data_IF_244743580568
#
_entry.id   IF_244743580568
#
_cell.length_a   1.000
_cell.length_b   1.000
_cell.length_c   1.000
_cell.angle_alpha   90.00
_cell.angle_beta   90.00
_cell.angle_gamma   90.00
#
_symmetry.space_group_name_H-M   'P 1'
#
loop_
_entity.id
_entity.type
_entity.pdbx_description
1 polymer ?
#
# COMPACT_ATOMS: atom_id res chain seq x y z
N UNK A 1 -56.43 65.60 17.20
CA UNK A 1 -56.81 64.69 17.64
C UNK A 1 -57.70 63.89 16.99
N UNK A 2 -56.71 62.94 16.68
CA UNK A 2 -57.26 61.57 15.85
C UNK A 2 -56.76 60.38 15.92
N UNK A 3 -57.70 59.69 17.54
CA UNK A 3 -57.16 58.66 18.51
C UNK A 3 -57.09 56.83 17.21
N UNK A 4 -56.14 56.04 17.56
CA UNK A 4 -56.63 54.73 17.83
C UNK A 4 -56.63 53.47 16.02
N UNK A 5 -55.98 52.41 16.64
CA UNK A 5 -56.05 51.43 15.53
C UNK A 5 -54.71 51.26 14.30
N UNK A 6 -53.69 51.21 14.87
CA UNK A 6 -53.39 49.98 14.31
C UNK A 6 -53.01 49.07 15.46
N UNK A 7 -53.76 47.87 15.08
CA UNK A 7 -53.60 46.51 15.76
C UNK A 7 -52.54 45.78 15.61
N UNK A 8 -51.12 45.54 16.49
CA UNK A 8 -50.59 44.56 16.36
C UNK A 8 -50.84 43.40 15.61
N UNK A 9 -51.13 42.72 14.45
CA UNK A 9 -51.04 41.65 13.73
C UNK A 9 -49.55 41.12 13.78
N UNK A 10 -49.20 40.21 14.64
CA UNK A 10 -48.14 39.61 14.81
C UNK A 10 -48.26 38.68 13.37
N UNK A 11 -47.57 39.00 12.64
CA UNK A 11 -47.45 37.69 11.34
C UNK A 11 -46.77 36.54 12.05
N UNK A 12 -47.79 35.15 11.61
CA UNK A 12 -47.70 33.59 12.58
C UNK A 12 -46.57 33.20 11.88
N UNK A 13 -46.41 32.36 13.01
CA UNK A 13 -45.17 31.76 13.30
C UNK A 13 -44.73 30.92 11.71
N UNK A 14 -43.24 31.62 11.45
CA UNK A 14 -42.74 30.20 10.45
C UNK A 14 -42.39 29.08 11.33
N UNK A 15 -43.13 28.08 11.27
CA UNK A 15 -42.65 26.92 12.03
C UNK A 15 -41.09 26.62 11.94
N UNK A 16 -40.82 26.78 13.80
CA UNK A 16 -39.47 26.48 13.68
C UNK A 16 -39.29 25.01 13.44
N UNK A 17 -38.21 24.74 12.47
CA UNK A 17 -38.38 23.30 11.71
C UNK A 17 -38.32 22.44 13.35
N UNK A 18 -38.89 21.11 12.71
CA UNK A 18 -38.83 20.36 13.99
C UNK A 18 -37.94 19.59 14.82
N UNK A 19 -37.67 19.41 16.03
CA UNK A 19 -37.05 19.24 17.27
C UNK A 19 -36.60 17.60 16.74
N UNK A 20 -34.86 17.56 17.20
CA UNK A 20 -34.20 16.45 16.47
C UNK A 20 -34.83 14.67 16.80
N UNK A 21 -35.78 14.56 16.03
CA UNK A 21 -36.05 13.21 15.91
C UNK A 21 -35.56 12.59 14.64
N UNK A 22 -34.35 11.96 14.83
CA UNK A 22 -32.89 11.27 14.89
C UNK A 22 -32.95 11.43 13.44
N UNK A 23 -32.00 12.16 12.69
CA UNK A 23 -31.63 12.31 11.20
C UNK A 23 -31.02 11.21 11.11
N UNK A 24 -31.80 10.44 10.04
CA UNK A 24 -31.25 9.11 9.33
C UNK A 24 -29.54 9.60 9.01
N UNK A 25 -28.58 9.29 9.63
CA UNK A 25 -27.03 8.90 9.25
C UNK A 25 -27.07 8.15 8.17
N UNK A 26 -26.38 8.45 7.03
CA UNK A 26 -25.83 7.85 5.63
C UNK A 26 -24.76 7.83 5.81
N UNK A 27 -23.85 6.41 5.50
CA UNK A 27 -22.58 6.65 5.50
C UNK A 27 -22.83 6.27 3.42
N UNK A 28 -21.59 7.45 3.49
CA UNK A 28 -21.22 6.91 1.71
C UNK A 28 -21.09 5.81 1.41
N UNK A 29 -21.40 5.12 0.16
CA UNK A 29 -21.49 4.02 -0.86
C UNK A 29 -20.15 3.43 -1.01
N UNK A 30 -20.27 2.23 -0.49
CA UNK A 30 -18.96 1.51 -1.26
C UNK A 30 -18.30 1.77 -2.47
N UNK A 31 -17.25 2.05 -2.81
CA UNK A 31 -17.16 1.90 -4.59
C UNK A 31 -17.34 0.12 -4.86
N UNK A 32 -16.95 0.39 -6.28
CA UNK A 32 -16.95 -1.11 -6.96
C UNK A 32 -15.62 -1.40 -6.94
N UNK A 33 -14.42 -1.11 -6.65
CA UNK A 33 -13.55 -1.95 -6.42
C UNK A 33 -13.11 -2.52 -4.53
N UNK A 34 -13.86 -1.39 -3.73
CA UNK A 34 -14.20 -1.71 -2.44
C UNK A 34 -15.00 -2.95 -2.19
N UNK A 35 -16.26 -2.86 -3.43
CA UNK A 35 -17.04 -4.01 -2.89
C UNK A 35 -16.19 -5.72 -3.76
N UNK A 36 -15.51 -5.71 -4.51
CA UNK A 36 -14.72 -6.48 -4.89
C UNK A 36 -13.78 -6.97 -3.85
N UNK A 37 -12.85 -5.75 -3.31
CA UNK A 37 -12.19 -6.65 -2.04
C UNK A 37 -12.60 -7.00 -1.43
N UNK A 38 -13.72 -6.45 -0.60
CA UNK A 38 -14.69 -6.98 0.39
C UNK A 38 -14.78 -8.83 -0.14
N UNK A 39 -15.54 -9.10 -1.23
CA UNK A 39 -15.68 -10.49 -1.82
C UNK A 39 -14.32 -11.39 -1.95
N UNK A 40 -13.12 -10.76 -2.48
CA UNK A 40 -12.12 -11.37 -2.83
C UNK A 40 -11.11 -11.54 -1.55
N UNK A 41 -11.24 -10.55 -0.99
CA UNK A 41 -9.98 -11.15 0.37
C UNK A 41 -9.82 -11.66 1.13
N UNK A 42 -11.60 -12.46 1.56
CA UNK A 42 -11.04 -13.68 2.34
C UNK A 42 -10.35 -14.54 1.23
N UNK A 43 -10.72 -15.17 -0.33
CA UNK A 43 -10.19 -16.24 -0.82
C UNK A 43 -8.27 -15.60 -1.10
N UNK A 44 -8.21 -14.69 -0.99
CA UNK A 44 -6.62 -14.00 -1.29
C UNK A 44 -5.99 -13.81 0.16
N UNK A 45 -6.69 -13.94 1.17
CA UNK A 45 -5.68 -13.94 2.14
C UNK A 45 -5.75 -15.65 2.80
N UNK A 46 -6.71 -16.37 1.88
CA UNK A 46 -6.73 -18.01 2.40
C UNK A 46 -5.54 -18.61 1.61
N UNK A 47 -5.52 -18.13 0.08
CA UNK A 47 -4.37 -18.51 -1.12
C UNK A 47 -3.31 -18.11 -0.69
N UNK A 48 -3.13 -16.66 0.33
CA UNK A 48 -1.72 -15.94 0.60
C UNK A 48 -1.14 -16.78 1.78
N UNK A 49 -1.97 -17.42 2.54
CA UNK A 49 -1.81 -18.18 4.21
C UNK A 49 -2.28 -17.22 5.09
N UNK A 50 -2.46 -17.44 6.31
CA UNK A 50 -2.67 -16.79 7.32
C UNK A 50 -1.29 -16.28 8.23
N UNK A 51 -1.51 -14.83 8.50
CA UNK A 51 -0.71 -14.09 8.98
C UNK A 51 -0.14 -13.04 7.69
N UNK A 52 0.02 -13.46 6.24
CA UNK A 52 0.41 -12.17 5.56
C UNK A 52 0.31 -11.03 5.47
N UNK A 53 1.04 -9.93 5.68
CA UNK A 53 0.75 -8.48 5.69
C UNK A 53 -0.36 -7.84 4.86
N UNK A 54 -1.14 -7.06 5.50
CA UNK A 54 -2.29 -6.48 4.66
C UNK A 54 -1.97 -5.72 3.50
N UNK A 55 -0.24 -4.94 3.40
CA UNK A 55 0.25 -4.37 1.72
C UNK A 55 0.51 -5.39 1.03
N UNK A 56 0.53 -7.17 0.86
CA UNK A 56 0.81 -8.26 -0.08
C UNK A 56 -0.74 -8.16 -0.56
N UNK A 57 -1.72 -8.78 0.46
CA UNK A 57 -3.12 -8.60 -0.01
C UNK A 57 -3.75 -7.72 -0.36
N UNK A 58 -3.56 -6.35 -0.23
CA UNK A 58 -4.06 -5.80 -0.96
C UNK A 58 -3.26 -5.02 -2.50
N UNK A 59 -1.80 -5.44 -2.37
CA UNK A 59 -1.58 -5.58 -3.46
C UNK A 59 -1.76 -6.58 -4.46
N UNK A 60 -2.13 -8.12 -4.03
CA UNK A 60 -2.96 -8.67 -5.21
C UNK A 60 -4.26 -8.56 -5.05
N UNK A 61 -5.19 -8.27 -4.73
CA UNK A 61 -6.32 -7.77 -5.23
C UNK A 61 -6.39 -6.59 -5.91
N UNK A 62 -5.30 -5.73 -5.67
CA UNK A 62 -5.23 -4.89 -6.89
C UNK A 62 -4.97 -5.19 -8.09
N UNK A 63 -3.84 -6.11 -8.67
CA UNK A 63 -3.42 -7.14 -9.52
C UNK A 63 -4.60 -7.31 -10.09
N UNK A 64 -5.59 -8.42 -9.12
CA UNK A 64 -6.47 -9.18 -9.47
C UNK A 64 -7.85 -8.13 -10.58
N UNK A 65 -7.56 -7.07 -9.89
CA UNK A 65 -8.41 -5.94 -10.60
C UNK A 65 -8.53 -5.63 -11.67
N UNK A 66 -7.18 -5.06 -11.90
CA UNK A 66 -6.04 -4.63 -13.37
C UNK A 66 -6.51 -5.81 -14.20
N UNK A 67 -6.36 -7.28 -14.05
CA UNK A 67 -6.52 -8.45 -15.20
C UNK A 67 -8.13 -8.54 -14.94
N UNK A 68 -8.94 -7.78 -14.17
CA UNK A 68 -10.38 -8.62 -14.10
C UNK A 68 -10.93 -7.77 -15.80
N UNK A 69 -11.64 -8.59 -16.78
CA UNK A 69 -12.54 -7.87 -17.50
C UNK A 69 -13.54 -6.85 -17.41
N UNK A 70 -13.87 -6.72 -18.84
CA UNK A 70 -15.10 -5.38 -18.37
C UNK A 70 -16.43 -6.07 -18.16
N UNK A 71 -16.42 -7.39 -18.39
CA UNK A 71 -17.60 -7.59 -18.43
C UNK A 71 -17.73 -8.42 -16.91
N UNK A 72 -16.54 -9.11 -16.55
CA UNK A 72 -16.40 -9.21 -15.03
C UNK A 72 -16.73 -8.18 -13.74
N UNK A 73 -15.93 -6.90 -14.56
CA UNK A 73 -16.41 -5.37 -13.53
C UNK A 73 -17.63 -5.15 -13.25
N UNK A 74 -18.47 -5.04 -14.26
CA UNK A 74 -19.73 -4.71 -14.93
C UNK A 74 -20.91 -4.89 -13.47
N UNK A 75 -20.73 -6.61 -12.93
CA UNK A 75 -21.93 -6.55 -11.50
C UNK A 75 -20.81 -5.96 -10.21
N UNK A 76 -19.92 -5.27 -10.87
CA UNK A 76 -19.60 -4.23 -9.28
C UNK A 76 -19.37 -2.85 -9.46
N UNK A 77 -19.74 -2.51 -10.55
CA UNK A 77 -19.78 -1.09 -11.35
C UNK A 77 -21.67 -1.45 -10.95
N UNK A 78 -22.40 -1.80 -10.86
CA UNK A 78 -23.72 -2.16 -11.37
C UNK A 78 -24.45 -2.10 -9.89
N UNK A 79 -23.51 -2.54 -8.84
CA UNK A 79 -24.19 -2.80 -7.34
C UNK A 79 -23.29 -1.50 -6.62
N UNK A 80 -22.59 -1.21 -7.59
CA UNK A 80 -22.45 0.51 -6.56
C UNK A 80 -22.68 1.43 -7.02
N UNK A 81 -23.28 1.71 -8.08
CA UNK A 81 -24.07 2.51 -9.05
C UNK A 81 -25.63 2.28 -7.99
N UNK A 82 -26.22 1.26 -7.99
CA UNK A 82 -27.15 1.18 -6.82
C UNK A 82 -27.24 1.47 -5.71
N UNK A 83 -26.22 1.16 -4.99
CA UNK A 83 -25.73 1.91 -3.81
C UNK A 83 -25.55 3.75 -3.50
N UNK A 84 -24.92 4.53 -4.73
CA UNK A 84 -25.25 5.36 -5.17
C UNK A 84 -25.90 6.09 -5.20
N UNK A 85 -27.23 5.06 -5.67
CA UNK A 85 -28.78 5.88 -6.37
C UNK A 85 -29.82 5.88 -4.91
N UNK A 86 -29.22 4.48 -3.75
CA UNK A 86 -29.83 4.38 -2.40
C UNK A 86 -29.18 5.79 -1.88
N UNK A 87 -28.16 5.70 -1.44
CA UNK A 87 -27.37 6.94 -0.94
C UNK A 87 -27.74 8.10 -1.71
N UNK A 88 -27.87 8.84 -2.94
CA UNK A 88 -28.57 10.07 -3.29
C UNK A 88 -30.19 10.06 -3.09
N UNK A 89 -30.20 8.91 -2.73
CA UNK A 89 -32.22 9.11 -2.08
C UNK A 89 -32.40 9.05 -1.10
N UNK A 90 -31.89 8.26 -0.42
CA UNK A 90 -31.61 8.81 1.14
C UNK A 90 -31.36 10.28 1.49
N UNK A 91 -30.47 10.44 0.87
CA UNK A 91 -29.99 12.05 1.37
C UNK A 91 -30.85 13.32 0.58
N UNK A 92 -31.57 13.06 -0.36
CA UNK A 92 -32.74 13.69 -0.61
C UNK A 92 -34.38 13.44 0.29
N UNK A 93 -34.11 12.21 0.87
CA UNK A 93 -35.26 12.26 1.64
C UNK A 93 -34.92 12.31 2.84
N UNK A 94 -33.90 13.23 3.00
CA UNK A 94 -33.78 14.18 3.94
C UNK A 94 -33.05 13.46 5.60
N UNK A 95 -32.03 12.10 4.92
CA UNK A 95 -31.20 11.69 5.48
C UNK A 95 -30.23 12.93 5.48
N UNK A 96 -28.71 12.59 6.70
CA UNK A 96 -27.82 13.95 6.49
C UNK A 96 -26.48 12.76 6.83
N UNK A 97 -25.47 12.89 5.41
CA UNK A 97 -24.28 12.29 5.27
C UNK A 97 -23.73 12.12 6.51
N UNK A 98 -23.44 10.60 7.06
CA UNK A 98 -23.19 10.55 8.45
C UNK A 98 -21.71 11.33 8.85
N UNK A 99 -20.78 11.52 7.64
CA UNK A 99 -19.54 12.43 7.60
C UNK A 99 -20.59 13.98 8.35
N UNK A 100 -21.39 14.14 8.90
CA UNK A 100 -21.84 15.45 9.23
C UNK A 100 -22.07 16.12 10.70
N UNK A 101 -23.29 14.69 10.87
CA UNK A 101 -24.03 15.18 12.63
C UNK A 101 -22.94 14.06 13.75
N UNK A 102 -22.72 13.22 13.37
CA UNK A 102 -21.31 12.73 14.54
C UNK A 102 -19.63 12.96 14.34
N UNK A 103 -19.33 13.44 13.37
CA UNK A 103 -18.26 13.83 12.88
C UNK A 103 -18.23 15.55 13.32
N UNK A 104 -18.78 16.27 13.53
CA UNK A 104 -18.72 17.72 14.05
C UNK A 104 -17.86 17.37 15.49
N UNK A 105 -18.72 16.61 16.25
CA UNK A 105 -17.95 16.10 17.48
C UNK A 105 -16.57 15.24 17.54
N UNK A 106 -16.56 14.27 16.93
CA UNK A 106 -15.45 12.91 16.76
C UNK A 106 -14.58 13.90 15.94
N UNK A 107 -14.67 14.53 15.14
CA UNK A 107 -13.75 15.02 13.97
C UNK A 107 -12.89 16.09 14.79
N UNK A 108 -13.90 17.01 15.81
CA UNK A 108 -13.57 18.19 16.57
C UNK A 108 -12.07 16.90 17.76
N UNK A 109 -12.88 16.70 18.36
CA UNK A 109 -11.55 15.52 19.47
C UNK A 109 -10.50 14.14 18.74
N UNK A 110 -10.89 13.99 17.70
CA UNK A 110 -10.35 12.84 16.89
C UNK A 110 -9.83 13.19 15.87
N UNK A 111 -10.37 14.27 14.86
CA UNK A 111 -9.64 15.01 13.77
C UNK A 111 -8.90 15.72 14.08
N UNK A 112 -8.89 16.65 14.82
CA UNK A 112 -8.22 17.59 15.85
C UNK A 112 -6.95 17.22 16.08
N UNK A 113 -7.08 15.85 17.22
CA UNK A 113 -5.71 15.39 17.58
C UNK A 113 -5.06 14.35 16.88
N UNK A 114 -6.04 13.59 15.91
CA UNK A 114 -5.18 12.99 14.95
C UNK A 114 -4.36 13.48 13.55
N UNK A 115 -5.42 14.32 12.96
CA UNK A 115 -4.52 15.00 11.81
C UNK A 115 -3.33 16.11 12.65
N UNK A 116 -3.34 16.68 13.91
CA UNK A 116 -2.41 17.27 14.14
C UNK A 116 -1.36 16.12 15.08
N UNK A 117 -1.61 15.06 15.04
CA UNK A 117 -0.69 13.95 15.79
C UNK A 117 -0.20 13.75 14.83
N UNK A 118 -0.56 13.28 13.24
CA UNK A 118 0.01 13.41 11.97
C UNK A 118 0.82 14.16 10.89
N UNK A 119 0.03 15.43 11.64
CA UNK A 119 1.09 16.67 11.01
C UNK A 119 1.90 16.55 11.69
N UNK A 120 2.09 16.69 13.58
CA UNK A 120 3.54 16.71 14.26
C UNK A 120 4.15 15.44 13.26
N UNK A 121 3.65 14.47 13.17
CA UNK A 121 4.48 13.46 13.31
C UNK A 121 5.05 12.98 11.96
N UNK A 122 4.85 13.82 10.42
CA UNK A 122 5.02 14.51 9.66
C UNK A 122 6.12 15.58 9.09
N UNK A 123 5.98 16.62 10.56
CA UNK A 123 6.98 17.23 10.31
C UNK A 123 8.42 17.52 9.68
N UNK A 124 8.97 18.01 9.27
CA UNK A 124 10.57 17.64 9.16
C UNK A 124 11.10 18.00 9.82
N UNK A 125 11.06 18.66 11.15
CA UNK A 125 11.52 18.96 12.28
C UNK A 125 11.43 17.75 13.66
N UNK A 126 10.29 17.14 13.50
CA UNK A 126 9.93 15.43 13.99
C UNK A 126 10.84 14.45 13.46
N UNK A 127 10.50 14.43 11.92
CA UNK A 127 11.41 13.49 11.28
C UNK A 127 12.93 13.65 11.22
N UNK A 128 13.51 14.68 11.57
CA UNK A 128 14.48 15.07 12.03
C UNK A 128 15.09 14.33 12.92
N UNK A 129 14.34 15.08 14.27
CA UNK A 129 14.24 14.54 15.58
C UNK A 129 14.63 12.94 15.70
N UNK A 130 13.47 12.30 14.80
CA UNK A 130 13.37 11.09 15.27
C UNK A 130 14.97 9.94 14.64
N UNK A 131 15.42 10.79 13.52
CA UNK A 131 16.59 10.37 12.48
C UNK A 131 17.89 10.75 13.56
N UNK A 132 17.87 11.83 14.27
CA UNK A 132 19.16 12.16 15.18
C UNK A 132 19.20 11.17 16.33
N UNK A 133 20.31 11.49 16.86
CA UNK A 133 20.61 10.38 17.73
C UNK A 133 19.76 10.49 18.89
N UNK A 134 18.99 9.79 20.03
CA UNK A 134 18.17 9.79 21.07
C UNK A 134 18.88 10.02 22.32
N UNK A 135 18.22 10.97 22.84
CA UNK A 135 18.69 11.83 24.29
C UNK A 135 18.86 10.50 25.14
N UNK A 136 20.15 10.80 26.09
CA UNK A 136 20.68 9.18 27.13
C UNK A 136 19.20 9.62 28.33
N UNK A 137 19.36 8.13 29.23
CA UNK A 137 18.47 7.84 29.69
C UNK A 137 18.80 8.73 31.06
N UNK A 138 18.47 9.39 31.69
CA UNK A 138 18.99 9.92 33.21
C UNK A 138 19.14 8.66 34.62
N UNK A 139 19.74 9.02 35.33
CA UNK A 139 20.55 8.13 36.31
C UNK A 139 19.00 7.46 37.07
N UNK A 140 18.07 8.31 37.21
CA UNK A 140 16.68 7.56 37.69
C UNK A 140 16.43 6.28 36.40
N UNK A 141 16.45 6.52 35.07
CA UNK A 141 15.79 5.93 33.80
C UNK A 141 16.51 4.48 33.57
N UNK A 142 18.11 4.48 34.34
CA UNK A 142 18.97 3.47 34.00
C UNK A 142 18.86 2.91 35.27
N UNK A 143 18.61 3.26 36.35
CA UNK A 143 18.34 2.22 37.33
C UNK A 143 17.12 1.75 37.56
N UNK A 144 15.86 2.35 37.17
CA UNK A 144 14.38 1.87 37.21
C UNK A 144 14.26 0.30 35.86
N UNK A 145 15.38 0.73 34.46
CA UNK A 145 16.07 -0.20 33.60
C UNK A 145 16.33 -1.25 34.19
N UNK A 146 17.38 -1.30 35.03
CA UNK A 146 18.08 -2.45 35.65
C UNK A 146 16.99 -2.93 37.27
N UNK A 147 16.37 -2.53 37.40
CA UNK A 147 15.60 -2.36 38.90
C UNK A 147 14.00 -2.92 38.65
N UNK A 148 13.53 -2.76 37.51
CA UNK A 148 11.52 -2.45 37.56
C UNK A 148 11.80 -3.48 37.50
N UNK A 149 12.36 -5.24 37.18
CA UNK A 149 11.99 -6.45 36.95
C UNK A 149 12.21 -7.09 38.96
N UNK A 150 12.80 -6.38 39.47
CA UNK A 150 13.06 -6.92 41.01
C UNK A 150 11.81 -5.99 41.52
N UNK A 151 11.63 -4.55 41.23
CA UNK A 151 10.55 -3.90 42.06
C UNK A 151 9.18 -4.97 41.83
N UNK A 152 9.20 -5.42 40.18
CA UNK A 152 7.98 -6.48 39.79
C UNK A 152 7.87 -7.65 40.57
N UNK A 153 8.87 -8.19 41.04
CA UNK A 153 8.67 -9.50 41.61
C UNK A 153 8.46 -9.49 43.34
N UNK A 154 9.18 -7.92 44.08
CA UNK A 154 8.78 -7.83 45.48
C UNK A 154 7.19 -7.54 45.60
N UNK A 155 7.19 -6.60 44.57
CA UNK A 155 4.90 -6.63 44.69
C UNK A 155 4.37 -7.99 44.48
N UNK A 156 5.46 -8.33 43.54
CA UNK A 156 4.36 -10.04 43.41
C UNK A 156 4.90 -10.71 44.49
N UNK A 157 5.64 -11.43 45.37
CA UNK A 157 5.78 -11.34 46.50
C UNK A 157 4.86 -10.78 47.37
N UNK A 158 4.90 -9.70 47.61
CA UNK A 158 3.95 -8.99 48.50
C UNK A 158 2.39 -8.97 48.23
N UNK A 159 1.91 -10.27 47.19
CA UNK A 159 0.44 -10.47 46.83
C UNK A 159 0.06 -9.63 45.70
N UNK A 160 0.91 -8.92 45.21
CA UNK A 160 0.26 -8.10 43.76
C UNK A 160 0.28 -9.50 42.66
N UNK A 161 -1.03 -9.81 42.08
CA UNK A 161 -0.71 -10.66 41.14
C UNK A 161 -0.52 -9.73 40.13
N UNK A 162 0.59 -9.58 38.76
CA UNK A 162 0.97 -9.38 38.31
C UNK A 162 0.98 -7.57 38.36
N UNK A 163 2.18 -7.30 39.08
CA UNK A 163 1.83 -5.78 38.96
C UNK A 163 1.60 -5.03 37.58
N UNK A 164 1.00 -3.52 37.74
CA UNK A 164 0.68 -2.95 36.41
C UNK A 164 1.65 -2.01 36.97
N UNK A 165 2.25 -1.40 35.42
CA UNK A 165 3.33 -0.54 35.36
C UNK A 165 3.41 0.21 36.02
N UNK A 166 1.86 0.69 37.05
CA UNK A 166 1.57 2.48 37.31
C UNK A 166 2.26 1.80 39.27
N UNK A 167 1.65 0.75 39.25
CA UNK A 167 2.68 0.17 40.79
C UNK A 167 3.77 0.15 40.77
N UNK A 168 4.20 -0.78 39.52
CA UNK A 168 6.09 -0.85 39.73
C UNK A 168 6.83 0.08 39.71
N UNK A 169 6.05 1.18 39.07
CA UNK A 169 6.53 2.51 38.91
C UNK A 169 6.39 3.44 39.97
N UNK A 170 5.28 3.57 40.86
CA UNK A 170 4.99 4.11 42.10
C UNK A 170 6.12 3.48 43.16
N UNK A 171 6.10 1.90 43.31
CA UNK A 171 7.15 1.47 44.10
C UNK A 171 8.83 1.66 43.83
N UNK A 172 8.78 1.79 42.61
CA UNK A 172 10.24 2.14 42.41
C UNK A 172 10.60 3.72 42.69
N UNK A 173 9.59 4.55 42.24
CA UNK A 173 9.62 5.79 42.79
C UNK A 173 10.17 6.01 44.56
N UNK A 174 9.28 4.95 45.40
CA UNK A 174 9.81 5.48 46.53
C UNK A 174 11.08 4.62 46.74
N UNK A 175 11.76 3.34 46.77
CA UNK A 175 12.55 3.00 46.63
C UNK A 175 13.50 4.09 45.92
N UNK A 176 13.92 4.27 44.81
CA UNK A 176 14.79 5.27 44.32
C UNK A 176 15.05 6.76 45.43
N UNK A 177 13.85 7.18 46.18
CA UNK A 177 13.52 8.00 46.89
C UNK A 177 14.41 7.57 48.63
N UNK A 178 13.91 6.74 48.66
CA UNK A 178 14.98 5.79 50.20
C UNK A 178 16.63 5.35 50.09
N UNK A 179 17.04 5.03 48.85
CA UNK A 179 18.10 4.81 48.31
C UNK A 179 19.11 6.00 48.95
N UNK A 180 20.18 5.82 49.64
CA UNK A 180 21.37 6.90 49.93
C UNK A 180 21.85 7.03 48.64
N UNK A 181 23.22 8.53 48.64
CA UNK A 181 23.61 9.20 47.55
C UNK A 181 24.81 8.65 47.02
N UNK A 182 25.34 6.92 47.98
CA UNK A 182 26.34 6.42 47.83
C UNK A 182 25.77 5.44 46.36
N UNK A 183 24.24 4.83 46.34
CA UNK A 183 23.83 4.02 45.93
C UNK A 183 23.45 4.77 45.13
N UNK A 184 23.27 5.93 45.09
CA UNK A 184 22.71 6.66 43.59
C UNK A 184 24.01 7.00 42.40
N UNK A 185 25.12 6.77 43.18
CA UNK A 185 26.36 7.17 42.87
C UNK A 185 26.72 6.72 41.29
N UNK A 186 27.00 5.50 41.47
CA UNK A 186 27.00 4.48 40.00
C UNK A 186 26.14 4.51 39.02
N UNK A 187 25.05 4.65 39.43
CA UNK A 187 23.73 5.62 38.55
C UNK A 187 23.94 7.03 37.78
N UNK A 188 24.65 7.81 38.78
CA UNK A 188 24.40 9.14 38.36
C UNK A 188 25.83 9.41 37.46
N UNK A 189 26.97 8.41 37.73
CA UNK A 189 28.46 8.33 36.74
C UNK A 189 27.69 7.87 35.49
N UNK A 190 26.89 6.61 35.23
CA UNK A 190 26.51 6.38 34.06
C UNK A 190 26.13 7.09 33.14
N UNK A 191 24.85 7.94 33.96
CA UNK A 191 24.31 8.85 33.48
C UNK A 191 24.70 9.97 32.97
N UNK A 192 26.21 10.29 33.50
CA UNK A 192 26.95 11.67 33.07
C UNK A 192 28.12 11.00 32.02
N UNK A 193 28.10 9.60 31.81
CA UNK A 193 29.18 9.20 30.84
C UNK A 193 28.25 9.20 29.24
N UNK A 194 27.07 8.82 29.56
CA UNK A 194 25.78 8.57 28.80
C UNK A 194 25.43 9.64 27.91
N UNK A 195 25.50 11.05 29.15
CA UNK A 195 25.42 12.29 28.62
C UNK A 195 26.71 12.76 27.83
N UNK A 196 27.75 12.57 27.87
CA UNK A 196 28.87 13.14 27.83
C UNK A 196 28.96 12.60 25.79
N UNK A 197 29.05 10.96 26.20
CA UNK A 197 28.81 10.14 24.75
C UNK A 197 27.84 11.19 23.91
N UNK A 198 26.79 10.98 24.57
CA UNK A 198 25.20 11.96 23.52
C UNK A 198 26.21 13.27 23.11
N UNK A 199 26.65 14.30 23.73
CA UNK A 199 27.19 15.19 23.30
C UNK A 199 28.12 15.08 22.15
N UNK A 200 29.38 14.15 22.38
CA UNK A 200 30.28 13.90 21.33
C UNK A 200 29.58 13.17 20.20
N UNK A 201 29.04 12.46 20.19
CA UNK A 201 28.15 11.66 19.12
C UNK A 201 27.52 13.41 18.54
N UNK A 202 26.52 13.64 19.24
CA UNK A 202 25.78 15.06 18.59
C UNK A 202 26.42 16.18 17.69
N UNK A 203 27.79 16.02 18.25
CA UNK A 203 28.90 17.43 18.37
C UNK A 203 29.40 16.63 16.75
N UNK A 204 29.84 15.49 16.46
CA UNK A 204 30.67 14.66 15.39
C UNK A 204 29.17 14.56 14.17
N UNK A 205 27.72 14.63 14.57
CA UNK A 205 26.78 14.49 13.95
C UNK A 205 26.33 15.58 13.08
N UNK A 206 26.68 16.69 14.02
CA UNK A 206 26.61 19.05 13.27
C UNK A 206 27.60 18.96 12.05
N UNK A 207 29.03 18.31 12.33
CA UNK A 207 30.32 18.22 11.41
C UNK A 207 30.27 17.66 10.62
N UNK A 208 29.85 15.95 10.47
CA UNK A 208 29.13 15.52 9.33
C UNK A 208 27.88 15.94 8.34
N UNK A 209 26.99 16.82 9.46
CA UNK A 209 26.18 17.17 8.37
C UNK A 209 26.74 18.63 7.76
N UNK A 210 27.69 19.52 8.69
CA UNK A 210 28.35 20.46 7.96
C UNK A 210 29.28 20.34 6.65
N UNK A 211 30.09 19.25 7.07
CA UNK A 211 30.80 18.89 5.46
C UNK A 211 29.90 18.42 4.50
N UNK A 212 28.92 17.13 5.28
CA UNK A 212 28.13 17.35 3.43
C UNK A 212 26.69 17.93 3.41
N UNK A 213 26.83 19.28 3.96
CA UNK A 213 25.59 20.03 3.41
C UNK A 213 25.23 20.36 2.07
N UNK A 214 26.20 20.27 1.51
CA UNK A 214 26.87 20.20 -0.61
C UNK A 214 26.09 18.86 -0.70
N UNK A 215 26.54 17.60 -0.45
CA UNK A 215 25.98 16.27 -0.98
C UNK A 215 24.32 16.24 0.00
N UNK A 216 24.10 16.54 1.05
CA UNK A 216 22.76 16.57 1.67
C UNK A 216 21.50 17.28 0.59
N UNK A 217 21.95 18.72 0.16
CA UNK A 217 21.29 19.52 -0.71
C UNK A 217 21.41 19.07 -1.70
N UNK A 218 22.21 18.41 -2.69
CA UNK A 218 22.59 17.64 -3.94
C UNK A 218 21.44 16.18 -4.11
N UNK A 219 21.67 15.42 -3.27
CA UNK A 219 20.44 14.15 -2.64
C UNK A 219 19.14 14.43 -2.30
N UNK A 220 18.80 15.86 -2.21
CA UNK A 220 17.76 16.41 -1.94
C UNK A 220 16.84 16.84 -2.84
N UNK A 221 17.92 17.67 -3.85
CA UNK A 221 17.76 18.05 -4.80
C UNK A 221 17.67 16.75 -5.98
N UNK A 222 18.27 16.05 -5.93
CA UNK A 222 18.00 14.52 -6.80
C UNK A 222 16.97 14.14 -6.57
N UNK A 223 16.20 13.42 -5.20
CA UNK A 223 15.35 12.84 -4.93
C UNK A 223 13.91 14.11 -5.44
N UNK A 224 14.25 15.30 -5.16
CA UNK A 224 13.15 16.04 -5.74
C UNK A 224 13.15 16.51 -7.00
N UNK A 225 13.97 16.06 -8.01
CA UNK A 225 14.17 16.02 -9.42
C UNK A 225 13.50 15.04 -10.27
N UNK A 226 13.64 13.59 -8.85
CA UNK A 226 13.52 12.19 -9.68
C UNK A 226 11.92 12.33 -9.26
N UNK A 227 11.35 12.69 -7.97
CA UNK A 227 9.73 12.79 -7.49
C UNK A 227 8.92 13.37 -8.47
N UNK A 228 10.15 14.61 -8.99
CA UNK A 228 9.07 15.65 -9.66
C UNK A 228 9.08 14.91 -11.24
N UNK A 229 10.28 14.23 -11.81
CA UNK A 229 9.98 13.47 -13.04
C UNK A 229 8.93 12.21 -13.05
N UNK A 230 8.82 11.45 -11.73
CA UNK A 230 7.76 10.89 -11.57
C UNK A 230 6.41 10.87 -11.64
N UNK A 231 6.22 12.27 -11.00
CA UNK A 231 4.91 12.50 -10.60
C UNK A 231 4.17 13.76 -12.39
N UNK A 232 5.27 13.89 -13.71
CA UNK A 232 5.16 14.06 -14.72
C UNK A 232 4.92 13.05 -15.55
N UNK A 233 5.87 11.93 -15.56
CA UNK A 233 5.24 10.76 -16.47
C UNK A 233 4.14 9.87 -15.67
N UNK A 234 3.63 10.05 -14.42
CA UNK A 234 2.11 9.45 -14.06
C UNK A 234 1.42 10.34 -14.21
N UNK A 235 1.24 11.62 -14.56
CA UNK A 235 0.73 13.19 -15.56
C UNK A 235 0.49 12.73 -16.72
N UNK A 236 1.55 12.31 -17.67
CA UNK A 236 1.67 11.75 -18.73
C UNK A 236 0.68 10.31 -19.31
N UNK A 237 0.92 9.87 -18.44
CA UNK A 237 0.10 8.42 -18.31
C UNK A 237 -1.05 8.40 -18.41
N UNK A 238 -1.48 9.15 -16.93
CA UNK A 238 -3.11 8.98 -16.96
C UNK A 238 -3.79 9.95 -17.79
N UNK A 239 -3.04 11.14 -18.51
CA UNK A 239 -3.82 11.90 -19.70
C UNK A 239 -3.40 10.89 -21.11
N UNK A 240 -2.89 9.66 -21.22
CA UNK A 240 -3.08 9.06 -22.60
C UNK A 240 -3.70 8.45 -22.30
N UNK A 241 -4.00 7.59 -21.06
CA UNK A 241 -5.44 6.64 -21.20
C UNK A 241 -6.11 7.26 -20.76
N UNK A 242 -6.46 8.69 -20.32
CA UNK A 242 -7.88 9.23 -20.78
C UNK A 242 -8.15 9.66 -21.83
N UNK A 243 -7.35 9.74 -22.95
CA UNK A 243 -7.41 10.34 -24.36
C UNK A 243 -7.93 8.39 -25.37
N UNK A 244 -7.01 7.57 -24.89
CA UNK A 244 -7.33 6.44 -24.70
C UNK A 244 -8.77 5.56 -24.64
N UNK A 245 -9.38 6.42 -23.84
CA UNK A 245 -10.72 5.90 -22.97
C UNK A 245 -11.81 6.32 -23.59
N UNK A 246 -11.49 7.76 -23.97
CA UNK A 246 -12.81 8.70 -24.77
C UNK A 246 -12.72 7.97 -26.52
N UNK A 247 -11.28 7.80 -26.99
CA UNK A 247 -11.32 7.40 -28.32
C UNK A 247 -12.30 5.87 -28.05
N UNK A 248 -12.01 4.73 -27.21
CA UNK A 248 -12.75 3.72 -26.67
C UNK A 248 -14.25 3.86 -26.79
N UNK A 249 -14.76 5.05 -26.14
CA UNK A 249 -16.12 5.17 -25.48
C UNK A 249 -16.76 6.06 -27.10
N UNK A 250 -16.13 6.43 -28.32
CA UNK A 250 -16.40 7.15 -29.36
C UNK A 250 -16.95 6.01 -30.65
N UNK A 251 -16.13 4.90 -30.40
CA UNK A 251 -16.05 3.35 -31.30
C UNK A 251 -17.25 2.64 -30.79
N UNK A 252 -17.45 2.67 -29.13
CA UNK A 252 -18.06 2.15 -29.08
C UNK A 252 -19.90 2.38 -29.16
N UNK A 253 -20.16 4.05 -28.93
CA UNK A 253 -21.10 4.72 -29.69
C UNK A 253 -21.42 4.48 -31.08
N UNK A 254 -20.74 4.34 -31.62
CA UNK A 254 -20.66 4.49 -32.75
C UNK A 254 -21.04 2.80 -33.50
N UNK A 255 -20.44 2.46 -32.54
CA UNK A 255 -21.02 0.54 -32.75
C UNK A 255 -22.11 0.24 -32.66
N UNK A 256 -22.77 0.39 -31.07
CA UNK A 256 -23.99 0.79 -30.62
C UNK A 256 -24.97 1.77 -31.54
N UNK A 257 -24.56 2.88 -32.54
CA UNK A 257 -25.54 2.87 -33.69
C UNK A 257 -25.97 2.49 -34.75
N UNK A 258 -24.40 1.63 -35.05
CA UNK A 258 -24.83 1.16 -36.11
C UNK A 258 -25.60 -0.50 -35.70
N UNK A 259 -25.28 -1.01 -34.65
CA UNK A 259 -26.60 -1.84 -34.49
C UNK A 259 -27.58 -1.56 -34.11
N UNK A 260 -27.86 -0.49 -33.61
CA UNK A 260 -29.48 0.04 -33.62
C UNK A 260 -29.84 -0.11 -34.93
N UNK A 261 -29.14 0.36 -36.07
CA UNK A 261 -30.07 0.74 -37.22
C UNK A 261 -29.54 -0.62 -37.85
N UNK A 262 -29.19 -1.45 -37.81
CA UNK A 262 -29.12 -2.98 -37.87
C UNK A 262 -30.55 -3.34 -37.58
N UNK A 263 -30.90 -3.51 -36.58
CA UNK A 263 -31.52 -3.99 -35.98
C UNK A 263 -33.15 -3.70 -36.28
N UNK A 264 -33.41 -2.27 -36.40
CA UNK A 264 -34.61 -1.41 -37.00
C UNK A 264 -34.71 -2.13 -38.45
N UNK A 265 -33.98 -2.28 -39.22
CA UNK A 265 -33.53 -2.98 -40.69
C UNK A 265 -34.35 -4.19 -40.16
N UNK A 266 -33.93 -5.27 -39.39
CA UNK A 266 -34.34 -6.70 -39.13
C UNK A 266 -35.65 -6.29 -39.08
N UNK A 267 -35.89 -5.59 -38.24
CA UNK A 267 -37.75 -5.38 -37.32
C UNK A 267 -38.75 -4.46 -38.21
N UNK A 268 -38.17 -3.93 -39.50
CA UNK A 268 -38.82 -3.36 -40.68
C UNK A 268 -38.82 -4.93 -41.84
N UNK A 269 -38.42 -5.86 -42.15
CA UNK A 269 -38.11 -6.91 -42.47
C UNK A 269 -39.37 -8.42 -41.71
N UNK A 270 -39.40 -8.39 -40.67
CA UNK A 270 -40.34 -9.26 -39.97
C UNK A 270 -41.58 -8.49 -40.45
N UNK A 271 -41.80 -6.69 -40.12
CA UNK A 271 -43.31 -6.67 -40.67
C UNK A 271 -43.47 -6.80 -41.89
N UNK A 272 -42.74 -7.41 -42.56
CA UNK A 272 -43.19 -7.65 -44.20
C UNK A 272 -43.28 -8.62 -45.18
N UNK A 273 -43.31 -9.80 -44.36
CA UNK A 273 -43.98 -11.26 -44.16
C UNK A 273 -45.16 -11.84 -43.81
N UNK A 274 -46.15 -11.41 -43.08
CA UNK A 274 -47.11 -12.18 -43.59
C UNK A 274 -47.72 -12.37 -45.40
N UNK A 275 -47.83 -13.65 -45.92
CA UNK A 275 -48.26 -14.05 -47.01
C UNK A 275 -47.35 -14.43 -47.69
N UNK A 276 -46.53 -15.50 -48.14
CA UNK A 276 -47.07 -16.60 -48.85
C UNK A 276 -46.32 -17.91 -48.31
N UNK A 277 -47.01 -19.09 -48.48
CA UNK A 277 -46.99 -20.31 -48.02
C UNK A 277 -46.19 -20.90 -49.51
N UNK A 278 -45.71 -22.11 -49.18
CA UNK A 278 -45.58 -23.35 -50.24
C UNK A 278 -44.69 -23.02 -51.61
N UNK A 279 -43.60 -24.08 -51.43
CA UNK A 279 -43.29 -24.63 -51.50
C UNK A 279 -41.49 -25.69 -51.65
N UNK A 280 -41.67 -27.36 -51.49
CA UNK A 280 -40.43 -28.53 -51.20
C UNK A 280 -40.17 -28.72 -52.64
N UNK A 281 -39.02 -28.95 -53.20
CA UNK A 281 -38.47 -30.07 -52.99
C UNK A 281 -37.78 -30.23 -54.93
N UNK A 282 -36.47 -30.37 -54.45
CA UNK A 282 -35.21 -31.32 -55.67
C UNK A 282 -34.77 -30.34 -56.39
N UNK A 283 -33.09 -31.11 -56.12
CA UNK A 283 -31.67 -30.83 -57.17
C UNK A 283 -31.65 -31.62 -58.30
N UNK A 284 -30.86 -31.10 -59.35
CA UNK A 284 -29.16 -31.91 -59.10
C UNK A 284 -28.27 -31.40 -59.73
N UNK A 285 -26.95 -31.41 -59.15
CA UNK A 285 -26.00 -32.05 -59.94
C UNK A 285 -25.19 -30.46 -61.17
N UNK A 286 -24.15 -31.26 -61.55
CA UNK A 286 -22.44 -31.06 -61.27
C UNK A 286 -21.59 -30.56 -62.09
N UNK A 287 -20.40 -30.66 -62.15
CA UNK A 287 -19.88 -30.38 -63.09
C UNK A 287 -18.30 -29.39 -62.56
N UNK A 288 -17.43 -29.67 -61.43
CA UNK A 288 -15.86 -30.18 -62.51
C UNK A 288 -15.27 -28.84 -63.43
N UNK A 289 -13.88 -28.38 -63.16
CA UNK A 289 -12.55 -29.28 -62.64
C UNK A 289 -11.99 -27.94 -63.03
N UNK A 290 -10.73 -28.03 -62.56
CA UNK A 290 -9.80 -27.03 -62.04
C UNK A 290 -8.03 -26.89 -62.25
N UNK A 291 -7.16 -25.91 -62.50
CA UNK A 291 -5.82 -25.65 -62.45
C UNK A 291 -5.64 -24.29 -62.51
N UNK A 292 -4.34 -23.62 -61.84
CA UNK A 292 -3.08 -24.10 -61.91
C UNK A 292 -2.39 -23.33 -60.69
N UNK A 293 -1.59 -24.42 -60.18
CA UNK A 293 -0.48 -24.12 -58.90
C UNK A 293 0.77 -22.99 -59.53
N UNK A 294 1.31 -22.45 -58.48
CA UNK A 294 2.73 -22.23 -58.50
C UNK A 294 3.07 -22.06 -56.80
N UNK A 295 3.63 -22.41 -56.00
CA UNK A 295 5.56 -22.93 -55.74
C UNK A 295 5.83 -21.13 -55.01
N UNK A 296 5.63 -21.59 -53.65
CA UNK A 296 6.48 -22.23 -52.87
C UNK A 296 7.54 -21.67 -52.58
N UNK A 297 7.34 -20.62 -50.91
CA UNK A 297 8.53 -20.52 -50.34
C UNK A 297 8.02 -20.29 -49.02
N UNK A 298 8.05 -21.22 -47.48
CA UNK A 298 7.98 -21.31 -46.43
C UNK A 298 9.52 -20.47 -46.07
N UNK A 299 8.90 -19.13 -45.08
CA UNK A 299 10.01 -18.61 -44.31
C UNK A 299 9.63 -19.26 -42.70
N UNK A 300 10.08 -19.32 -41.79
CA UNK A 300 9.55 -19.80 -40.84
C UNK A 300 9.69 -18.91 -39.40
N UNK A 301 8.76 -17.95 -39.37
CA UNK A 301 8.21 -17.83 -38.15
C UNK A 301 8.12 -18.40 -36.64
N UNK A 302 7.78 -18.11 -35.63
CA UNK A 302 8.96 -17.14 -34.60
C UNK A 302 9.36 -18.40 -33.83
N UNK A 303 10.80 -18.08 -33.53
CA UNK A 303 11.51 -18.72 -32.02
C UNK A 303 11.32 -17.83 -31.65
N UNK A 304 10.03 -17.71 -30.37
CA UNK A 304 9.37 -17.61 -29.21
C UNK A 304 11.33 -17.57 -28.66
N UNK A 305 11.60 -16.20 -28.25
CA UNK A 305 12.49 -15.86 -27.06
C UNK A 305 11.80 -16.24 -26.17
N UNK A 306 12.56 -17.75 -25.49
CA UNK A 306 11.94 -18.05 -24.00
C UNK A 306 12.20 -16.36 -23.20
N UNK A 307 10.62 -16.54 -22.17
CA UNK A 307 10.30 -14.88 -21.53
C UNK A 307 11.43 -15.88 -20.33
N UNK A 308 12.58 -15.20 -19.91
CA UNK A 308 12.76 -15.78 -18.59
C UNK A 308 12.54 -15.69 -17.72
N UNK A 309 12.24 -16.85 -16.94
CA UNK A 309 11.63 -17.00 -16.14
C UNK A 309 11.74 -15.81 -14.42
N UNK A 310 10.66 -15.45 -14.32
CA UNK A 310 11.26 -14.61 -13.16
C UNK A 310 11.88 -15.28 -12.21
N UNK A 311 12.81 -14.93 -12.15
CA UNK A 311 14.42 -14.58 -11.07
C UNK A 311 13.23 -14.61 -9.66
N UNK A 312 13.64 -15.77 -9.09
CA UNK A 312 13.91 -16.06 -7.79
C UNK A 312 15.11 -15.01 -7.41
N UNK A 313 14.64 -14.18 -7.09
CA UNK A 313 15.36 -13.50 -5.97
C UNK A 313 16.08 -13.88 -5.00
N UNK A 314 17.33 -14.46 -4.91
CA UNK A 314 18.08 -14.92 -3.80
C UNK A 314 18.09 -13.80 -2.64
N UNK A 315 18.05 -14.28 -2.09
CA UNK A 315 18.04 -13.34 -0.89
C UNK A 315 19.73 -13.18 -0.46
N UNK A 316 20.12 -12.26 -0.95
CA UNK A 316 21.58 -12.16 -0.53
C UNK A 316 21.67 -10.83 0.62
N UNK A 317 22.65 -11.84 1.53
CA UNK A 317 22.97 -10.72 2.92
C UNK A 317 23.83 -8.96 1.92
N UNK A 318 23.21 -8.25 2.39
CA UNK A 318 23.76 -6.67 1.84
C UNK A 318 25.42 -7.07 2.96
N UNK A 319 25.62 -7.55 3.98
CA UNK A 319 26.84 -6.69 4.64
C UNK A 319 27.82 -8.21 3.74
N UNK A 320 27.50 -9.11 3.33
CA UNK A 320 28.39 -10.11 2.46
C UNK A 320 28.83 -9.77 1.30
N UNK A 321 27.70 -9.10 0.34
CA UNK A 321 27.82 -8.44 -0.75
C UNK A 321 28.41 -7.09 -1.07
N UNK A 322 28.52 -6.71 0.56
CA UNK A 322 29.78 -5.14 0.72
C UNK A 322 31.19 -5.67 1.16
N UNK A 323 31.35 -6.95 1.31
CA UNK A 323 32.40 -7.87 1.58
C UNK A 323 33.17 -7.82 0.48
N UNK A 324 32.48 -9.11 -0.83
CA UNK A 324 32.40 -8.94 -2.07
C UNK A 324 32.87 -8.11 -2.72
N UNK A 325 31.81 -6.51 -2.92
CA UNK A 325 32.46 -5.29 -2.88
C UNK A 325 33.98 -4.68 -2.72
N UNK A 326 34.46 -5.04 -1.72
CA UNK A 326 35.78 -4.59 -0.93
C UNK A 326 36.67 -5.70 -2.21
N UNK A 327 36.35 -7.21 -1.54
CA UNK A 327 37.28 -8.08 -2.59
C UNK A 327 37.34 -8.01 -4.09
N UNK A 328 36.54 -7.29 -4.96
CA UNK A 328 35.97 -6.78 -6.18
C UNK A 328 35.85 -8.29 -6.74
N UNK A 329 35.06 -8.74 -5.87
CA UNK A 329 34.49 -10.46 -6.63
C UNK A 329 32.78 -10.29 -6.34
N UNK A 330 31.99 -9.15 -5.91
CA UNK A 330 30.61 -9.01 -6.29
C UNK A 330 29.89 -9.43 -7.24
N UNK A 331 30.52 -9.28 -8.65
CA UNK A 331 30.01 -10.03 -9.79
C UNK A 331 29.87 -11.50 -9.61
N UNK A 332 31.00 -11.91 -9.37
CA UNK A 332 31.16 -13.39 -9.15
C UNK A 332 30.51 -13.95 -7.75
N UNK A 333 30.45 -13.30 -6.65
CA UNK A 333 29.94 -13.59 -5.74
C UNK A 333 28.39 -13.93 -5.94
N UNK A 334 27.21 -12.90 -6.74
CA UNK A 334 25.92 -12.63 -7.30
C UNK A 334 25.80 -13.42 -8.23
N UNK A 335 26.61 -14.11 -8.97
CA UNK A 335 26.01 -14.90 -10.06
C UNK A 335 26.32 -16.52 -9.54
N UNK A 336 27.34 -16.95 -8.16
CA UNK A 336 27.32 -17.73 -7.76
C UNK A 336 26.34 -18.01 -6.78
N UNK A 337 25.90 -17.26 -6.17
CA UNK A 337 24.56 -17.21 -5.13
C UNK A 337 23.32 -17.90 -6.16
N UNK A 338 23.43 -16.89 -7.11
CA UNK A 338 22.51 -17.45 -7.56
C UNK A 338 21.83 -18.58 -8.61
N UNK A 339 22.80 -19.55 -8.43
CA UNK A 339 22.85 -21.05 -9.31
C UNK A 339 21.90 -21.48 -7.92
N UNK A 340 20.99 -22.20 -8.49
CA UNK A 340 19.97 -23.26 -7.74
C UNK A 340 20.63 -24.84 -7.05
N UNK A 341 22.19 -24.63 -7.62
CA UNK A 341 23.23 -25.59 -6.61
C UNK A 341 23.72 -25.49 -5.60
N UNK A 342 24.06 -24.15 -5.96
CA UNK A 342 24.61 -23.05 -4.65
C UNK A 342 24.25 -22.48 -3.99
N UNK A 343 22.73 -22.57 -3.75
CA UNK A 343 21.73 -22.19 -2.87
C UNK A 343 21.68 -22.87 -1.33
N UNK A 344 22.18 -24.04 -2.14
CA UNK A 344 21.81 -25.22 -0.46
C UNK A 344 23.26 -24.62 0.17
N UNK A 345 24.11 -24.05 0.39
CA UNK A 345 25.80 -23.65 0.76
C UNK A 345 25.32 -22.36 1.35
N UNK A 346 25.53 -22.07 2.90
CA UNK A 346 25.94 -20.67 3.38
C UNK A 346 26.49 -19.89 2.25
N UNK A 347 26.11 -18.41 2.49
CA UNK A 347 26.60 -17.10 1.72
C UNK A 347 28.06 -17.00 2.81
N UNK A 348 28.30 -17.05 3.37
CA UNK A 348 29.63 -17.03 4.00
C UNK A 348 30.58 -17.92 2.90
N UNK A 349 30.69 -19.82 2.88
CA UNK A 349 31.02 -20.24 2.60
C UNK A 349 31.71 -20.40 0.80
N UNK A 350 30.52 -19.44 0.32
CA UNK A 350 30.43 -18.80 -1.31
C UNK A 350 31.41 -17.72 -1.25
N UNK A 351 31.75 -16.88 -0.17
CA UNK A 351 32.13 -15.72 -0.64
C UNK A 351 33.97 -16.46 -0.08
N UNK A 352 33.84 -17.13 0.88
CA UNK A 352 35.28 -17.42 1.22
C UNK A 352 36.34 -18.81 -0.20
N UNK A 353 35.01 -19.96 -0.32
CA UNK A 353 35.37 -20.28 -1.76
C UNK A 353 36.02 -19.19 -2.75
N UNK A 354 35.04 -18.31 -3.20
CA UNK A 354 35.63 -17.52 -3.74
C UNK A 354 37.05 -16.82 -3.55
N UNK A 355 37.07 -16.43 -2.36
CA UNK A 355 38.31 -15.42 -2.06
C UNK A 355 39.26 -16.83 -2.57
N UNK A 356 39.40 -17.94 -1.82
CA UNK A 356 40.32 -18.90 -2.39
C UNK A 356 40.50 -19.27 -3.76
N UNK A 357 39.59 -19.36 -4.44
CA UNK A 357 39.76 -19.11 -6.01
C UNK A 357 40.49 -18.22 -6.99
N UNK A 358 40.04 -17.16 -5.70
CA UNK A 358 40.74 -15.90 -6.90
C UNK A 358 39.53 -15.33 -7.70
N UNK A 359 38.52 -15.41 -7.63
CA UNK A 359 37.19 -14.76 -8.12
C UNK A 359 36.65 -15.89 -9.27
N UNK A 360 37.32 -17.18 -9.38
CA UNK A 360 36.86 -18.12 -10.36
C UNK A 360 36.07 -18.87 -10.24
N UNK A 361 34.56 -19.00 -10.92
CA UNK A 361 33.33 -19.48 -10.28
C UNK A 361 33.25 -20.90 -10.34
N UNK A 362 33.92 -21.39 -11.54
CA UNK A 362 33.51 -23.33 -11.25
C UNK A 362 34.94 -23.73 -10.84
N UNK A 363 35.93 -23.32 -9.89
CA UNK A 363 36.95 -23.93 -9.32
C UNK A 363 36.16 -23.45 -7.71
N UNK A 364 35.46 -22.38 -7.70
CA UNK A 364 34.88 -22.44 -6.07
C UNK A 364 33.97 -23.56 -6.32
N UNK A 365 33.00 -22.81 -7.11
CA UNK A 365 32.38 -24.61 -7.31
C UNK A 365 32.09 -25.86 -6.95
N UNK A 366 33.19 -26.24 -7.49
CA UNK A 366 33.80 -27.47 -7.69
C UNK A 366 34.59 -27.74 -6.20
N UNK A 367 35.25 -27.23 -5.67
CA UNK A 367 35.70 -27.13 -4.42
C UNK A 367 34.38 -27.14 -3.27
N UNK A 368 33.44 -26.48 -3.49
CA UNK A 368 32.15 -26.40 -2.53
C UNK A 368 31.16 -27.62 -2.54
N UNK A 369 31.57 -28.00 -3.80
CA UNK A 369 30.83 -29.82 -4.23
C UNK A 369 31.63 -31.07 -3.27
N UNK A 370 33.61 -30.80 -3.89
CA UNK A 370 34.19 -31.40 -3.75
C UNK A 370 33.94 -32.16 -1.86
N UNK A 371 34.04 -30.93 -1.01
CA UNK A 371 33.95 -31.17 0.67
C UNK A 371 32.43 -31.81 1.00
N UNK A 372 31.33 -31.71 0.03
CA UNK A 372 30.09 -31.99 0.33
C UNK A 372 30.19 -33.61 -0.65
N UNK A 373 31.14 -34.59 -0.84
CA UNK A 373 31.17 -36.02 -1.40
C UNK A 373 32.13 -36.34 -0.50
#
# INVERSE_FOLDING_TARGET
>A
ADLLAKQVMRPVGAAAPPAPAERREVKRPKSAYWLFQEEMRSEVVTNLGAGVGVTKVTAALAARWKELDEGAKAPFVERASELKAQYDKEIAEGAVPAASAKSKKLEKQAGGAAKQKMSRRRTLENLKRRAGPKKPKGSYSIWLTENRKEVARRLAEEGAVSPSFEEIARAAGKTWKAMTDEQKAPFVERARVLADKYKEINKACKEYKKANVKDAKAKAAKKAKKAAASKKAKAKEAKANAKAAAAKEKKQAAEEKRAAKKAKKQQREEGSSSKAEEAMACSPKAVATPRKRASGAAGPTPTKAKKAAAQVTAYLDMALVAEAEKAGLAGAFRKLAEREDMQKFPQQKLLDALVTSKGLLHPAKDALLAGTA
#
